data_IF_321678188462
#
_entry.id   IF_321678188462
#
_cell.length_a   1.000
_cell.length_b   1.000
_cell.length_c   1.000
_cell.angle_alpha   90.00
_cell.angle_beta   90.00
_cell.angle_gamma   90.00
#
_symmetry.space_group_name_H-M   'P 1'
#
loop_
_entity.id
_entity.type
_entity.pdbx_description
1 polymer ?
#
# COMPACT_ATOMS: atom_id res chain seq x y z
N UNK A 1 19.62 1.92 -2.31
CA UNK A 1 19.04 1.19 -1.59
C UNK A 1 19.58 -0.29 -1.41
N UNK A 2 20.13 -0.63 -2.80
CA UNK A 2 20.65 -1.95 -2.79
C UNK A 2 21.60 -2.81 -2.22
N UNK A 3 22.36 -1.54 -0.97
CA UNK A 3 22.91 -2.72 -0.59
C UNK A 3 22.36 -2.19 1.14
N UNK A 4 21.46 -1.57 0.89
CA UNK A 4 19.83 -2.35 2.57
C UNK A 4 19.48 -3.60 2.12
N UNK A 5 19.17 -4.25 0.77
CA UNK A 5 18.67 -5.20 0.42
C UNK A 5 19.66 -6.16 0.91
N UNK A 6 20.81 -5.84 0.47
CA UNK A 6 22.24 -7.07 0.39
C UNK A 6 22.23 -7.30 2.41
N UNK A 7 22.55 -6.08 2.70
CA UNK A 7 22.35 -6.54 4.26
C UNK A 7 21.60 -7.08 4.92
N UNK A 8 20.05 -6.96 4.61
CA UNK A 8 18.60 -7.42 5.47
C UNK A 8 18.79 -8.93 4.87
N UNK A 9 19.29 -9.16 3.24
CA UNK A 9 18.57 -10.54 3.13
C UNK A 9 20.55 -11.62 3.44
N UNK A 10 21.65 -10.60 3.70
CA UNK A 10 22.43 -11.82 3.54
C UNK A 10 23.50 -11.95 4.81
N UNK A 11 23.08 -10.76 5.41
CA UNK A 11 24.18 -10.21 6.90
C UNK A 11 23.02 -10.59 7.63
N UNK A 12 21.77 -9.70 8.04
CA UNK A 12 20.57 -10.10 9.02
C UNK A 12 20.06 -11.79 8.47
N UNK A 13 20.07 -12.17 7.27
CA UNK A 13 20.08 -13.34 6.97
C UNK A 13 18.38 -13.39 7.24
N UNK A 14 17.97 -12.07 6.46
CA UNK A 14 15.64 -12.23 7.48
C UNK A 14 14.97 -12.59 6.11
N UNK A 15 14.36 -13.83 6.54
CA UNK A 15 13.88 -14.15 5.89
C UNK A 15 12.44 -13.89 5.14
N UNK A 16 11.75 -13.12 5.41
CA UNK A 16 10.29 -12.08 5.20
C UNK A 16 10.40 -10.95 4.99
N UNK A 17 10.81 -10.24 4.19
CA UNK A 17 11.60 -8.60 3.68
C UNK A 17 11.19 -8.30 2.46
N UNK A 18 10.00 -7.82 2.30
CA UNK A 18 10.02 -7.02 0.76
C UNK A 18 9.86 -5.91 1.38
N UNK A 19 10.48 -5.13 0.09
CA UNK A 19 10.78 -3.18 0.30
C UNK A 19 10.03 -2.65 -1.05
N UNK A 20 9.60 -1.68 -1.32
CA UNK A 20 9.36 -0.61 -2.32
C UNK A 20 9.38 0.33 -2.68
N UNK A 21 10.60 1.20 -2.97
CA UNK A 21 11.57 2.00 -2.50
C UNK A 21 11.55 2.62 -1.11
N UNK A 22 10.70 2.82 -0.56
CA UNK A 22 11.27 3.51 0.62
C UNK A 22 10.80 2.93 1.42
N UNK A 23 9.70 2.01 1.44
CA UNK A 23 8.41 1.63 2.45
C UNK A 23 9.38 -0.06 2.02
N UNK A 24 9.77 -0.34 3.76
CA UNK A 24 9.74 -2.10 3.86
C UNK A 24 8.76 -2.46 5.02
N UNK A 25 9.01 -3.54 4.61
CA UNK A 25 8.19 -4.34 5.79
C UNK A 25 8.72 -6.30 6.11
N UNK A 26 8.83 -5.86 7.53
CA UNK A 26 9.40 -7.66 7.88
C UNK A 26 8.60 -8.08 8.74
N UNK A 27 8.42 -9.41 8.30
CA UNK A 27 8.12 -10.50 9.38
C UNK A 27 8.65 -10.96 10.28
N UNK A 28 8.22 -11.57 11.73
CA UNK A 28 8.71 -12.43 12.11
C UNK A 28 7.80 -12.66 13.50
N UNK A 29 7.51 -13.86 14.27
CA UNK A 29 6.75 -14.19 15.11
C UNK A 29 7.52 -13.71 16.76
N UNK A 30 8.79 -13.04 16.71
CA UNK A 30 9.10 -12.88 17.96
C UNK A 30 9.31 -11.40 17.88
N UNK A 31 8.59 -10.78 18.64
CA UNK A 31 8.71 -8.95 18.77
C UNK A 31 10.40 -8.42 19.11
N UNK A 32 10.91 -9.45 20.33
CA UNK A 32 12.60 -8.96 20.42
C UNK A 32 13.37 -9.11 18.72
N UNK A 33 13.17 -10.00 17.84
CA UNK A 33 14.06 -10.05 17.00
C UNK A 33 13.25 -9.24 16.01
N UNK A 34 12.23 -8.64 16.00
CA UNK A 34 12.07 -7.47 15.21
C UNK A 34 12.47 -5.70 15.90
N UNK A 35 12.53 -5.95 16.99
CA UNK A 35 13.26 -5.16 17.64
C UNK A 35 14.76 -4.57 17.92
N UNK A 36 15.48 -5.88 17.64
CA UNK A 36 16.99 -5.98 17.00
C UNK A 36 16.92 -6.05 15.51
N UNK A 37 16.01 -6.20 14.71
CA UNK A 37 16.40 -5.68 13.50
C UNK A 37 16.02 -4.44 12.90
N UNK A 38 14.97 -3.93 13.77
CA UNK A 38 14.93 -2.28 13.72
C UNK A 38 16.21 -1.67 13.87
N UNK A 39 16.50 -1.81 14.83
CA UNK A 39 17.94 -1.23 15.64
C UNK A 39 19.42 -1.46 14.10
N UNK A 40 19.32 -2.46 14.35
CA UNK A 40 20.55 -3.07 13.37
C UNK A 40 20.43 -2.25 11.83
N UNK A 41 19.11 -2.34 11.15
CA UNK A 41 18.83 -1.53 9.79
C UNK A 41 19.18 -0.37 10.29
N UNK A 42 18.61 0.17 11.24
CA UNK A 42 19.04 2.05 11.76
C UNK A 42 20.04 2.29 12.06
N UNK A 43 21.52 1.34 12.29
CA UNK A 43 22.68 1.14 12.34
C UNK A 43 23.32 1.29 10.99
N UNK A 44 23.01 0.32 10.06
CA UNK A 44 23.22 0.38 8.75
C UNK A 44 22.99 1.61 8.11
N UNK A 45 21.56 2.22 7.97
CA UNK A 45 21.16 3.19 7.00
C UNK A 45 22.29 4.80 7.61
N UNK A 46 22.38 4.98 9.44
CA UNK A 46 23.26 5.88 10.17
C UNK A 46 24.38 5.49 9.20
N UNK A 47 25.18 4.93 9.12
CA UNK A 47 26.69 4.37 9.01
C UNK A 47 27.01 4.54 7.50
N UNK A 48 26.67 3.54 6.92
CA UNK A 48 26.83 3.72 5.22
C UNK A 48 26.02 4.35 4.62
N UNK A 49 25.04 4.91 4.68
CA UNK A 49 23.76 5.14 3.95
C UNK A 49 23.64 7.21 4.17
N UNK A 50 23.88 7.62 5.44
CA UNK A 50 23.53 8.47 6.05
C UNK A 50 22.31 8.98 6.06
N UNK A 51 20.82 8.01 6.16
CA UNK A 51 19.79 7.85 6.25
C UNK A 51 19.84 7.59 7.37
N UNK A 52 17.87 7.67 7.96
CA UNK A 52 17.49 7.08 8.97
C UNK A 52 15.99 6.53 9.25
N UNK A 53 15.71 5.63 9.93
CA UNK A 53 14.66 5.26 9.91
C UNK A 53 13.31 6.34 10.77
N UNK A 54 12.29 6.59 9.82
CA UNK A 54 11.43 7.80 10.22
C UNK A 54 10.63 7.16 11.56
N UNK A 55 11.14 7.80 12.90
CA UNK A 55 10.95 7.70 13.59
C UNK A 55 8.60 7.07 14.16
N UNK A 56 8.32 7.93 13.41
CA UNK A 56 6.74 8.27 13.79
C UNK A 56 6.45 6.73 12.96
N UNK A 57 6.70 6.99 11.79
CA UNK A 57 6.50 5.39 10.76
C UNK A 57 7.16 4.44 10.98
N UNK A 58 7.97 3.96 11.71
CA UNK A 58 8.85 2.58 11.96
C UNK A 58 8.25 2.25 12.87
N UNK A 59 7.45 1.34 12.99
CA UNK A 59 6.51 0.50 13.94
C UNK A 59 6.44 -0.90 14.01
N UNK A 60 6.57 -1.45 14.86
CA UNK A 60 6.26 -2.92 15.18
C UNK A 60 4.61 -3.05 15.65
N UNK A 61 4.18 -3.68 14.58
CA UNK A 61 2.22 -4.30 14.91
C UNK A 61 2.40 -5.73 14.83
N UNK A 62 1.18 -6.09 15.50
CA UNK A 62 0.55 -7.36 14.89
C UNK A 62 0.00 -7.17 13.81
N UNK A 63 0.34 -8.45 12.91
CA UNK A 63 -0.36 -8.98 11.89
C UNK A 63 -2.15 -8.87 11.76
N UNK A 64 -2.59 -8.97 12.49
CA UNK A 64 -4.11 -8.82 13.10
C UNK A 64 -4.42 -7.28 12.85
N UNK A 65 -3.85 -6.53 13.00
CA UNK A 65 -4.36 -5.33 12.79
C UNK A 65 -4.04 -4.83 11.62
N UNK A 66 -3.41 -5.81 10.87
CA UNK A 66 -3.33 -5.49 9.24
C UNK A 66 -2.43 -4.41 9.06
N UNK A 67 -1.22 -4.43 7.96
CA UNK A 67 -0.12 -3.88 7.73
C UNK A 67 -0.47 -2.76 6.36
N UNK A 68 -0.30 -1.53 6.68
CA UNK A 68 -0.09 -0.78 5.27
C UNK A 68 0.39 -0.39 4.50
N UNK A 69 0.69 -0.96 3.36
CA UNK A 69 1.68 -1.38 2.58
C UNK A 69 1.30 -1.24 1.26
N UNK A 70 1.81 -0.51 0.00
CA UNK A 70 1.08 -0.10 -1.33
C UNK A 70 0.26 0.08 -1.48
N UNK A 71 -0.79 0.88 -0.62
CA UNK A 71 -2.34 1.63 -0.93
C UNK A 71 -3.45 0.58 -0.46
N UNK A 72 -2.81 -0.61 0.08
CA UNK A 72 -3.88 -2.01 0.86
C UNK A 72 -3.25 -1.50 2.69
N UNK A 73 -4.30 -2.28 3.06
CA UNK A 73 -4.02 -3.24 4.32
C UNK A 73 -3.99 -4.26 4.30
N UNK A 74 -2.95 -4.91 4.49
CA UNK A 74 -2.82 -6.55 4.34
C UNK A 74 -3.00 -7.16 5.56
N UNK A 75 -3.62 -8.42 5.84
CA UNK A 75 -3.57 -8.76 6.96
C UNK A 75 -3.38 -10.61 6.60
N UNK A 76 -3.48 -10.90 7.36
CA UNK A 76 -2.77 -12.92 7.01
C UNK A 76 -3.41 -13.35 5.75
N UNK A 77 -4.83 -13.44 5.72
CA UNK A 77 -5.59 -14.15 4.70
C UNK A 77 -5.95 -13.23 3.49
N UNK A 78 -5.89 -12.00 3.56
CA UNK A 78 -6.71 -10.73 3.14
C UNK A 78 -6.28 -10.18 2.76
N UNK A 79 -6.49 -8.86 1.77
CA UNK A 79 -6.40 -7.47 2.06
C UNK A 79 -7.34 -6.35 1.95
N UNK A 80 -6.82 -5.19 2.16
CA UNK A 80 -8.22 -4.46 2.51
C UNK A 80 -7.69 -3.10 1.45
N UNK A 81 -8.73 -2.10 0.35
CA UNK A 81 -8.39 -0.98 0.44
C UNK A 81 -8.12 -0.53 1.25
N UNK A 82 -7.02 0.41 1.14
CA UNK A 82 -6.67 1.62 2.81
C UNK A 82 -7.93 2.86 2.54
N UNK A 83 -8.44 3.17 3.58
CA UNK A 83 -9.63 3.66 4.12
C UNK A 83 -9.21 5.21 2.96
N UNK A 84 -7.91 5.95 2.94
CA UNK A 84 -7.81 7.19 2.29
C UNK A 84 -8.03 6.67 0.80
N UNK A 85 -7.50 5.78 0.10
CA UNK A 85 -7.84 5.13 -0.93
C UNK A 85 -9.29 5.31 -1.25
N UNK A 86 -10.10 4.48 -0.76
CA UNK A 86 -11.53 4.47 -0.46
C UNK A 86 -12.48 5.91 -0.32
N UNK A 87 -12.19 6.75 0.50
CA UNK A 87 -12.54 7.93 0.31
C UNK A 87 -11.80 8.99 -0.98
N UNK A 88 -10.86 8.70 -1.52
CA UNK A 88 -10.06 9.31 -2.77
C UNK A 88 -10.91 8.84 -3.70
N UNK A 89 -11.47 7.79 -4.18
CA UNK A 89 -12.20 7.31 -5.19
C UNK A 89 -13.69 7.81 -5.08
N UNK A 90 -14.33 8.01 -4.21
CA UNK A 90 -15.75 8.39 -3.91
C UNK A 90 -15.64 10.06 -4.22
N UNK A 91 -14.57 10.71 -3.78
CA UNK A 91 -14.15 12.09 -4.50
C UNK A 91 -14.35 12.09 -5.99
N UNK A 92 -13.08 11.26 -6.22
CA UNK A 92 -13.25 11.23 -7.64
C UNK A 92 -14.04 10.63 -8.52
N UNK A 93 -14.93 10.08 -8.55
CA UNK A 93 -16.08 10.02 -9.08
C UNK A 93 -17.32 10.96 -9.40
N UNK A 94 -17.09 12.10 -8.10
CA UNK A 94 -18.02 12.74 -8.14
C UNK A 94 -17.18 13.99 -8.91
N UNK A 95 -16.31 14.12 -9.59
CA UNK A 95 -15.58 14.85 -10.08
C UNK A 95 -15.69 14.56 -11.90
N UNK A 96 -15.75 13.59 -12.00
CA UNK A 96 -15.72 12.69 -13.31
C UNK A 96 -16.81 13.01 -13.87
N UNK A 97 -18.12 12.38 -12.53
CA UNK A 97 -19.42 12.43 -12.94
C UNK A 97 -19.37 14.45 -13.84
N UNK A 98 -19.11 14.98 -12.81
CA UNK A 98 -19.34 16.63 -13.47
C UNK A 98 -18.71 16.76 -14.16
N UNK A 99 -17.35 16.70 -14.68
CA UNK A 99 -17.02 16.73 -15.62
C UNK A 99 -17.10 15.81 -17.04
N UNK A 100 -17.75 15.03 -16.65
CA UNK A 100 -18.57 14.16 -18.17
C UNK A 100 -19.96 15.05 -18.66
N UNK A 101 -20.60 15.88 -17.02
CA UNK A 101 -22.12 16.40 -17.57
C UNK A 101 -21.57 17.97 -18.05
N UNK A 102 -20.63 18.64 -18.23
CA UNK A 102 -19.69 19.38 -18.45
C UNK A 102 -18.97 19.11 -19.60
N UNK A 103 -19.21 18.02 -20.36
CA UNK A 103 -18.10 17.87 -21.44
C UNK A 103 -16.81 17.96 -21.79
N UNK A 104 -16.11 18.15 -20.54
CA UNK A 104 -14.86 17.77 -20.44
C UNK A 104 -14.38 16.79 -21.12
N UNK A 105 -14.69 15.65 -20.22
CA UNK A 105 -14.20 14.16 -20.83
C UNK A 105 -15.18 13.69 -21.60
N UNK A 106 -15.06 12.70 -22.54
CA UNK A 106 -16.11 12.23 -23.20
C UNK A 106 -16.36 10.53 -22.38
N UNK A 107 -16.96 9.85 -23.06
CA UNK A 107 -17.74 8.05 -22.14
C UNK A 107 -16.54 7.68 -22.28
N UNK A 108 -16.08 7.26 -23.31
CA UNK A 108 -14.21 6.41 -22.79
C UNK A 108 -13.55 6.93 -22.25
N UNK A 109 -13.10 8.34 -22.00
CA UNK A 109 -12.26 8.96 -21.54
C UNK A 109 -13.08 8.29 -19.58
N UNK A 110 -13.99 8.66 -19.18
CA UNK A 110 -14.51 8.38 -18.33
C UNK A 110 -14.80 7.00 -17.70
N UNK A 111 -15.02 5.75 -19.26
CA UNK A 111 -15.12 4.33 -18.61
C UNK A 111 -13.51 4.06 -17.97
N UNK A 112 -12.43 4.46 -19.41
CA UNK A 112 -10.93 4.04 -18.97
C UNK A 112 -10.76 4.64 -17.45
N UNK A 113 -10.85 5.36 -16.72
CA UNK A 113 -10.70 5.88 -15.75
C UNK A 113 -10.85 5.22 -14.46
N UNK A 114 -12.53 4.68 -14.71
CA UNK A 114 -13.31 3.67 -14.11
C UNK A 114 -12.66 2.14 -13.84
N UNK A 115 -12.11 1.60 -14.65
CA UNK A 115 -11.83 0.16 -15.48
C UNK A 115 -10.15 0.47 -14.71
N UNK A 116 -9.49 1.31 -14.94
CA UNK A 116 -7.88 1.30 -14.26
C UNK A 116 -8.12 1.62 -12.66
N UNK A 117 -9.03 2.24 -11.88
CA UNK A 117 -9.38 2.05 -10.97
C UNK A 117 -10.13 0.64 -10.21
N UNK A 118 -10.61 0.09 -11.10
CA UNK A 118 -11.34 -1.36 -10.79
C UNK A 118 -10.01 -2.47 -10.53
N UNK A 119 -9.26 -2.46 -11.80
CA UNK A 119 -8.34 -3.02 -11.64
C UNK A 119 -7.05 -3.26 -10.67
N UNK A 120 -6.84 -1.82 -10.00
CA UNK A 120 -5.72 -1.41 -8.79
C UNK A 120 -6.98 -2.57 -7.68
N UNK A 121 -8.48 -2.06 -7.83
CA UNK A 121 -8.69 -2.66 -6.44
C UNK A 121 -9.14 -3.80 -6.43
N UNK A 122 -9.09 -4.67 -8.01
CA UNK A 122 -9.82 -6.13 -7.61
C UNK A 122 -8.55 -6.84 -7.03
N UNK A 123 -7.64 -6.22 -6.98
CA UNK A 123 -6.13 -6.85 -6.06
C UNK A 123 -6.04 -7.23 -4.50
N UNK A 124 -7.63 -6.46 -4.02
CA UNK A 124 -7.58 -6.49 -2.56
C UNK A 124 -9.75 -7.58 -2.49
N UNK A 125 -9.85 -7.15 -1.16
CA UNK A 125 -11.34 -8.28 -1.09
C UNK A 125 -12.39 -6.77 -1.34
N UNK A 126 -12.36 -6.65 -2.47
CA UNK A 126 -13.32 -5.22 -2.92
C UNK A 126 -14.37 -5.52 -3.81
N UNK A 127 -15.04 -6.94 -4.01
CA UNK A 127 -15.64 -7.00 -5.12
C UNK A 127 -17.38 -6.10 -4.41
N UNK A 128 -17.36 -6.09 -2.82
CA UNK A 128 -18.89 -5.67 -2.53
C UNK A 128 -18.58 -3.80 -2.88
N UNK A 129 -17.12 -3.27 -2.30
CA UNK A 129 -17.32 -1.87 -2.42
C UNK A 129 -17.33 -1.76 -3.87
N UNK A 130 -16.63 -2.42 -5.03
CA UNK A 130 -16.76 -1.99 -6.46
C UNK A 130 -17.96 -2.06 -6.90
N UNK A 131 -18.65 -3.01 -6.15
CA UNK A 131 -20.83 -3.13 -6.70
C UNK A 131 -20.88 -1.92 -5.89
N UNK A 132 -20.85 -1.34 -4.83
CA UNK A 132 -21.40 -0.26 -4.44
C UNK A 132 -21.13 1.25 -4.87
N UNK A 133 -20.04 0.87 -5.53
CA UNK A 133 -19.99 2.53 -6.20
C UNK A 133 -20.37 2.52 -7.65
N UNK A 134 -21.29 1.33 -7.82
CA UNK A 134 -21.86 1.07 -9.08
C UNK A 134 -20.61 1.22 -10.09
N UNK A 135 -19.82 0.75 -9.97
CA UNK A 135 -18.85 0.53 -11.11
C UNK A 135 -18.72 -0.39 -12.19
N UNK A 136 -20.00 -1.15 -12.24
CA UNK A 136 -19.92 -2.72 -12.36
C UNK A 136 -20.27 -2.55 -14.17
N UNK A 137 -21.41 -1.18 -14.54
CA UNK A 137 -21.91 -1.51 -16.25
C UNK A 137 -22.58 -0.13 -16.39
N UNK A 138 -23.33 0.49 -15.11
CA UNK A 138 -23.54 1.83 -15.59
C UNK A 138 -23.16 2.85 -14.54
N UNK A 139 -21.79 3.90 -15.46
CA UNK A 139 -21.56 4.76 -14.35
C UNK A 139 -22.85 5.76 -14.34
N UNK A 140 -23.64 5.81 -15.36
CA UNK A 140 -24.72 6.88 -15.74
C UNK A 140 -26.00 5.95 -15.86
#
# INVERSE_FOLDING_TARGET
LNELDYFVKHKLKIKYYVRYVDDLVILHNNKNILEFYEEEINNFLKNNLKLELHENKSKIISLHKGIKFLGFRNFYYYRLLKKSNIIKIRRSLREWKRDYQQNKINEGKLKSKADSWKEHASHANSYNLINKLNLKSNLF
#
